data_IF_889523167010
#
_entry.id   IF_889523167010
#
_cell.length_a   1.000
_cell.length_b   1.000
_cell.length_c   1.000
_cell.angle_alpha   90.00
_cell.angle_beta   90.00
_cell.angle_gamma   90.00
#
_symmetry.space_group_name_H-M   'P 1'
#
loop_
_entity.id
_entity.type
_entity.pdbx_description
1 polymer ?
#
# COMPACT_ATOMS: atom_id res chain seq x y z
N UNK A 1 -32.03 -10.11 -20.85
CA UNK A 1 -32.39 -8.08 -21.03
C UNK A 1 -30.94 -7.37 -20.67
N UNK A 2 -31.09 -6.25 -21.81
CA UNK A 2 -30.15 -5.90 -21.31
C UNK A 2 -30.32 -4.70 -20.44
N UNK A 3 -29.55 -4.31 -19.21
CA UNK A 3 -29.33 -4.11 -18.20
C UNK A 3 -29.42 -2.49 -18.58
N UNK A 4 -30.12 -1.26 -17.91
CA UNK A 4 -30.29 0.36 -18.50
C UNK A 4 -29.11 0.72 -17.94
N UNK A 5 -29.01 1.70 -19.08
CA UNK A 5 -27.63 2.28 -18.68
C UNK A 5 -27.04 3.14 -17.36
N UNK A 6 -28.26 3.44 -16.38
CA UNK A 6 -27.81 3.97 -14.97
C UNK A 6 -27.62 2.35 -14.27
N UNK A 7 -28.30 0.98 -14.52
CA UNK A 7 -27.41 0.15 -13.64
C UNK A 7 -26.12 -0.33 -14.35
N UNK A 8 -25.82 -0.05 -15.22
CA UNK A 8 -24.75 -0.32 -15.77
C UNK A 8 -23.38 0.51 -15.19
N UNK A 9 -23.86 2.02 -15.01
CA UNK A 9 -22.85 2.60 -14.24
C UNK A 9 -22.84 2.55 -12.60
N UNK A 10 -24.22 1.89 -12.09
CA UNK A 10 -23.58 1.48 -10.93
C UNK A 10 -23.09 0.55 -10.63
N UNK A 11 -23.17 -0.53 -11.53
CA UNK A 11 -22.35 -1.47 -11.37
C UNK A 11 -20.52 -1.38 -11.43
N UNK A 12 -20.16 -0.64 -12.68
CA UNK A 12 -18.82 0.13 -12.87
C UNK A 12 -18.44 1.02 -11.50
N UNK A 13 -19.38 1.71 -11.07
CA UNK A 13 -18.63 2.36 -10.04
C UNK A 13 -18.82 1.27 -8.88
N UNK A 14 -19.57 0.34 -8.59
CA UNK A 14 -19.27 -0.70 -7.57
C UNK A 14 -18.21 -1.28 -7.57
N UNK A 15 -17.58 -1.78 -9.09
CA UNK A 15 -16.46 -2.59 -9.26
C UNK A 15 -15.33 -1.67 -8.49
N UNK A 16 -15.43 -0.56 -9.35
CA UNK A 16 -14.34 0.55 -9.00
C UNK A 16 -13.97 0.26 -7.42
N UNK A 17 -14.99 0.60 -7.09
CA UNK A 17 -14.85 0.61 -5.28
C UNK A 17 -14.23 -0.68 -4.77
N UNK A 18 -14.61 -1.54 -4.87
CA UNK A 18 -14.24 -3.50 -4.62
C UNK A 18 -12.44 -3.04 -4.97
N UNK A 19 -12.19 -2.54 -6.28
CA UNK A 19 -11.00 -2.58 -6.78
C UNK A 19 -9.96 -2.11 -5.83
N UNK A 20 -10.35 -0.80 -5.52
CA UNK A 20 -9.78 0.15 -4.46
C UNK A 20 -9.51 -0.21 -3.67
N UNK A 21 -10.63 -0.94 -2.66
CA UNK A 21 -10.43 -1.76 -1.35
C UNK A 21 -9.36 -2.98 -1.67
N UNK A 22 -9.75 -3.70 -2.72
CA UNK A 22 -8.07 -4.82 -2.95
C UNK A 22 -6.87 -4.09 -2.76
N UNK A 23 -6.69 -3.10 -3.69
CA UNK A 23 -5.77 -2.38 -3.66
C UNK A 23 -4.76 -1.81 -2.58
N UNK A 24 -5.69 -0.88 -1.81
CA UNK A 24 -5.65 -0.69 -0.13
C UNK A 24 -5.03 -2.03 0.22
N UNK A 25 -5.54 -3.52 0.76
CA UNK A 25 -5.66 -4.15 1.67
C UNK A 25 -4.31 -5.01 1.38
N UNK A 26 -3.83 -5.43 -0.84
CA UNK A 26 -2.56 -5.44 -1.06
C UNK A 26 -0.96 -4.59 -0.39
N UNK A 27 -1.16 -3.24 -0.86
CA UNK A 27 -0.31 -2.36 -0.11
C UNK A 27 -0.17 -2.33 1.51
N UNK A 28 -0.95 -2.83 2.34
CA UNK A 28 -0.84 -3.35 3.82
C UNK A 28 -0.41 -3.97 3.66
N UNK A 29 -0.46 -5.42 3.06
CA UNK A 29 0.40 -6.69 3.13
C UNK A 29 1.76 -6.24 2.73
N UNK A 30 2.19 -5.47 1.56
CA UNK A 30 3.66 -5.31 1.09
C UNK A 30 4.14 -4.29 2.23
N UNK A 31 3.52 -3.54 2.62
CA UNK A 31 4.00 -2.91 3.65
C UNK A 31 4.43 -3.63 5.37
N UNK A 32 3.83 -4.65 5.65
CA UNK A 32 3.84 -5.37 6.27
C UNK A 32 5.25 -6.40 5.75
N UNK A 33 4.87 -6.95 5.16
CA UNK A 33 5.74 -8.04 4.29
C UNK A 33 7.43 -7.26 4.51
N UNK A 34 7.74 -6.25 4.07
CA UNK A 34 8.52 -4.91 4.08
C UNK A 34 9.26 -5.11 5.31
N UNK A 35 8.37 -4.55 6.62
CA UNK A 35 8.47 -4.35 7.95
C UNK A 35 9.19 -5.90 8.58
N UNK A 36 8.98 -7.31 8.61
CA UNK A 36 9.16 -8.36 8.46
C UNK A 36 10.54 -8.73 7.93
N UNK A 37 10.50 -8.29 6.62
CA UNK A 37 11.63 -8.38 6.53
C UNK A 37 13.03 -7.81 7.28
N UNK A 38 12.70 -5.99 7.12
CA UNK A 38 13.52 -5.33 7.67
C UNK A 38 14.05 -5.92 8.99
N UNK A 39 12.86 -6.25 9.94
CA UNK A 39 13.36 -7.20 11.15
C UNK A 39 14.48 -7.80 11.34
N UNK A 40 13.96 -8.97 10.43
CA UNK A 40 14.53 -10.29 10.03
C UNK A 40 16.19 -10.19 9.60
N UNK A 41 16.73 -9.29 8.42
CA UNK A 41 18.07 -8.56 8.73
C UNK A 41 18.62 -7.66 9.62
N UNK A 42 17.55 -6.75 10.23
CA UNK A 42 18.58 -6.42 11.63
C UNK A 42 18.87 -7.53 12.53
N UNK A 43 18.39 -8.14 12.61
CA UNK A 43 18.30 -9.44 13.90
C UNK A 43 19.56 -10.02 13.05
N UNK A 44 20.26 -10.43 11.90
CA UNK A 44 21.58 -10.65 11.70
C UNK A 44 22.43 -10.22 11.41
N UNK A 45 21.86 -9.06 11.12
CA UNK A 45 23.03 -7.81 11.22
C UNK A 45 22.53 -6.71 11.72
N UNK A 46 22.75 -6.58 13.47
CA UNK A 46 22.39 -5.61 14.46
C UNK A 46 22.78 -4.40 13.88
N UNK A 47 22.08 -2.97 13.88
CA UNK A 47 22.90 -1.78 13.69
C UNK A 47 23.80 -1.80 14.69
N UNK A 48 25.01 -1.88 14.16
CA UNK A 48 26.00 -1.76 15.50
C UNK A 48 26.36 -0.27 15.78
N UNK A 49 26.94 -0.20 16.77
CA UNK A 49 27.57 0.78 17.85
C UNK A 49 27.95 1.66 16.61
N UNK A 50 27.61 2.85 16.36
CA UNK A 50 27.99 3.49 15.31
C UNK A 50 29.04 4.00 16.31
N UNK A 51 30.48 3.45 15.93
CA UNK A 51 31.42 3.37 17.02
C UNK A 51 31.73 5.15 17.43
N UNK A 52 32.01 5.52 18.47
CA UNK A 52 31.85 6.52 19.17
C UNK A 52 32.58 7.87 18.38
N UNK A 53 31.88 8.34 17.21
CA UNK A 53 32.56 9.90 16.73
C UNK A 53 31.83 10.63 17.66
N UNK A 54 33.37 11.49 17.98
CA UNK A 54 33.22 12.66 19.07
C UNK A 54 32.59 13.51 18.65
N UNK A 55 31.22 13.29 19.17
CA UNK A 55 30.28 14.73 18.49
C UNK A 55 30.51 15.83 19.26
N UNK A 56 30.46 16.48 18.51
CA UNK A 56 30.61 18.23 18.64
C UNK A 56 29.65 18.72 19.59
N UNK A 57 29.64 19.47 20.53
CA UNK A 57 28.90 19.59 21.78
C UNK A 57 27.52 20.19 21.18
N UNK A 58 27.55 20.40 20.28
CA UNK A 58 26.61 20.82 19.47
C UNK A 58 25.25 19.76 19.16
N UNK A 59 25.92 18.88 19.09
CA UNK A 59 25.26 17.43 18.52
C UNK A 59 24.59 17.23 19.58
N UNK A 60 25.25 16.82 21.06
CA UNK A 60 25.12 16.59 22.15
C UNK A 60 23.90 17.37 22.95
N UNK A 61 23.87 18.80 22.42
CA UNK A 61 22.85 19.31 22.84
C UNK A 61 21.30 19.69 22.21
N UNK A 62 21.26 18.65 20.92
CA UNK A 62 20.43 18.09 19.84
C UNK A 62 20.00 16.17 20.31
N UNK A 63 20.65 15.79 21.02
CA UNK A 63 20.58 14.45 21.66
C UNK A 63 20.04 14.05 23.17
N UNK A 64 19.65 15.99 23.79
CA UNK A 64 19.10 15.29 25.06
C UNK A 64 18.04 14.26 25.22
N UNK A 65 16.91 14.51 23.68
CA UNK A 65 15.98 13.68 24.25
C UNK A 65 15.87 12.66 23.01
N UNK A 66 17.03 12.49 22.63
CA UNK A 66 16.93 11.18 21.41
C UNK A 66 17.09 10.16 22.13
N UNK A 67 16.88 8.79 21.58
CA UNK A 67 16.63 7.70 22.06
C UNK A 67 17.82 6.52 21.49
N UNK A 68 18.06 6.44 22.95
CA UNK A 68 19.53 5.66 22.77
C UNK A 68 19.50 4.30 21.80
N UNK A 69 20.21 3.53 21.26
CA UNK A 69 20.63 2.45 20.41
C UNK A 69 20.11 1.57 21.84
N UNK A 70 20.41 1.07 22.63
CA UNK A 70 19.78 0.28 23.83
C UNK A 70 18.65 0.88 23.86
N UNK A 71 17.62 1.54 24.21
CA UNK A 71 16.24 1.84 24.32
C UNK A 71 15.33 1.31 23.15
N UNK A 72 16.04 2.15 21.66
CA UNK A 72 15.36 1.30 20.48
C UNK A 72 15.80 0.01 20.86
N UNK A 73 16.71 -0.50 20.73
CA UNK A 73 17.13 -2.36 20.97
C UNK A 73 16.05 -2.78 21.78
N UNK A 74 15.74 -2.47 22.98
CA UNK A 74 14.87 -3.06 23.95
C UNK A 74 13.20 -2.92 23.07
N UNK A 75 13.48 -1.61 22.37
CA UNK A 75 11.68 -1.67 22.18
C UNK A 75 11.22 -2.54 20.92
N UNK A 76 12.54 -3.06 20.22
CA UNK A 76 12.22 -3.96 18.76
C UNK A 76 12.50 -5.46 19.31
N UNK A 77 13.06 -5.62 20.16
CA UNK A 77 13.42 -7.25 20.61
C UNK A 77 13.23 -7.18 21.81
N UNK A 78 12.04 -7.70 21.79
CA UNK A 78 11.58 -8.06 23.06
C UNK A 78 11.55 -9.67 23.54
N UNK A 79 11.93 -10.10 24.94
CA UNK A 79 12.21 -11.64 25.06
C UNK A 79 10.96 -12.15 24.68
N UNK A 80 10.80 -12.57 23.81
CA UNK A 80 9.51 -13.30 23.49
C UNK A 80 10.49 -14.39 22.65
N UNK A 81 9.73 -16.26 22.84
CA UNK A 81 10.33 -16.95 22.05
C UNK A 81 10.80 -16.69 20.71
N UNK A 82 11.99 -17.05 20.22
CA UNK A 82 12.23 -16.72 19.25
C UNK A 82 11.07 -17.39 18.11
N UNK A 83 10.33 -16.86 17.31
CA UNK A 83 9.88 -16.94 16.51
C UNK A 83 10.21 -17.17 15.63
N UNK A 84 10.60 -18.45 14.87
CA UNK A 84 10.55 -19.09 13.83
C UNK A 84 10.88 -18.07 12.66
N UNK A 85 12.61 -18.12 12.37
CA UNK A 85 12.99 -17.54 10.87
C UNK A 85 12.06 -18.32 9.86
N UNK A 86 10.98 -17.22 9.78
CA UNK A 86 10.26 -17.06 7.96
C UNK A 86 11.82 -16.91 7.31
N UNK A 87 11.92 -17.41 6.40
CA UNK A 87 13.12 -17.29 5.22
C UNK A 87 12.70 -16.43 4.67
N UNK A 88 13.92 -15.13 4.16
CA UNK A 88 13.86 -14.13 3.89
C UNK A 88 13.75 -14.17 2.12
N UNK A 89 13.88 -15.11 1.75
CA UNK A 89 13.42 -15.96 0.09
C UNK A 89 11.98 -16.00 -0.20
N UNK A 90 11.14 -16.81 1.50
CA UNK A 90 10.01 -17.10 1.37
C UNK A 90 8.98 -15.47 1.28
N UNK A 91 9.37 -14.33 2.37
CA UNK A 91 9.05 -12.77 1.96
C UNK A 91 9.49 -12.46 0.57
N UNK A 92 10.52 -12.34 -0.01
CA UNK A 92 10.81 -11.70 -1.38
C UNK A 92 10.19 -12.69 -1.71
N UNK A 93 9.52 -13.93 -2.14
CA UNK A 93 8.69 -14.63 -3.11
C UNK A 93 7.54 -13.87 -3.61
N UNK A 94 7.18 -13.54 -1.54
CA UNK A 94 5.72 -13.63 -1.57
C UNK A 94 5.72 -11.91 -2.02
N UNK A 95 6.77 -10.89 -1.66
CA UNK A 95 6.45 -9.47 -2.07
C UNK A 95 6.74 -9.73 -3.53
N UNK A 96 7.03 -10.30 -4.36
CA UNK A 96 7.07 -10.35 -5.93
C UNK A 96 5.57 -10.89 -6.34
N UNK A 97 5.45 -11.96 -5.64
CA UNK A 97 3.85 -12.51 -6.41
C UNK A 97 3.11 -11.20 -5.81
N UNK A 98 2.91 -10.71 -4.57
CA UNK A 98 1.95 -9.41 -4.32
C UNK A 98 2.33 -7.94 -5.27
N UNK A 99 3.23 -7.77 -5.54
CA UNK A 99 3.77 -6.51 -6.48
C UNK A 99 3.19 -6.53 -7.95
N UNK A 100 3.40 -8.28 -8.41
CA UNK A 100 2.69 -9.06 -9.93
C UNK A 100 1.11 -8.55 -9.62
N UNK A 101 0.62 -8.79 -8.44
CA UNK A 101 -1.37 -8.85 -8.34
C UNK A 101 -1.09 -7.69 -8.34
N UNK A 102 -0.62 -6.66 -7.71
CA UNK A 102 -0.82 -5.16 -7.48
C UNK A 102 -1.21 -4.38 -8.84
N UNK A 103 0.38 -4.80 -9.77
CA UNK A 103 -0.07 -4.22 -11.08
C UNK A 103 -0.93 -4.31 -11.73
N UNK A 104 -1.44 -5.80 -11.52
CA UNK A 104 -2.83 -6.26 -12.60
C UNK A 104 -4.05 -5.57 -11.67
N UNK A 105 -4.38 -5.46 -10.65
CA UNK A 105 -5.16 -4.46 -10.04
C UNK A 105 -5.34 -3.19 -10.14
N UNK A 106 -4.40 -2.62 -10.67
CA UNK A 106 -4.10 -1.23 -10.89
C UNK A 106 -4.41 -1.08 -12.20
N UNK A 107 -3.91 -1.93 -12.83
CA UNK A 107 -4.46 -1.91 -14.81
C UNK A 107 -5.89 -1.90 -14.97
N UNK A 108 -6.53 -2.89 -14.05
CA UNK A 108 -7.79 -3.51 -14.04
C UNK A 108 -8.46 -2.09 -13.76
N UNK A 109 -7.99 -1.51 -12.69
CA UNK A 109 -8.80 -0.20 -11.49
C UNK A 109 -8.85 0.92 -12.81
N UNK A 110 -7.49 1.35 -13.75
CA UNK A 110 -7.72 2.23 -14.75
C UNK A 110 -8.56 1.89 -15.81
N UNK A 111 -8.72 0.73 -16.14
CA UNK A 111 -9.59 0.40 -17.52
C UNK A 111 -10.91 0.35 -16.87
N UNK A 112 -11.80 0.30 -15.62
CA UNK A 112 -12.76 0.13 -14.85
C UNK A 112 -13.14 1.84 -15.10
N UNK A 113 -12.06 2.92 -14.02
CA UNK A 113 -12.45 3.90 -14.35
C UNK A 113 -12.11 4.49 -15.91
N UNK A 114 -12.08 4.18 -16.64
CA UNK A 114 -12.29 4.28 -17.99
C UNK A 114 -13.29 4.50 -18.78
N UNK A 115 -13.75 3.18 -18.33
CA UNK A 115 -15.52 2.83 -18.48
C UNK A 115 -16.48 3.52 -17.45
N UNK A 116 -16.06 3.68 -16.15
CA UNK A 116 -17.01 4.54 -15.81
C UNK A 116 -17.33 6.09 -16.17
N UNK A 117 -15.77 6.77 -16.64
CA UNK A 117 -16.25 8.14 -17.46
C UNK A 117 -16.96 7.86 -18.69
N UNK A 118 -16.75 6.81 -19.28
CA UNK A 118 -17.38 6.75 -20.94
C UNK A 118 -18.68 6.57 -20.73
N UNK A 119 -19.45 6.01 -19.25
CA UNK A 119 -20.55 5.75 -19.47
C UNK A 119 -21.40 6.68 -18.72
N UNK A 120 -20.42 7.51 -17.93
CA UNK A 120 -20.87 9.11 -17.52
C UNK A 120 -21.35 9.86 -18.58
N UNK A 121 -20.21 9.85 -19.64
CA UNK A 121 -20.58 10.57 -20.82
C UNK A 121 -21.33 10.57 -21.92
N UNK A 122 -22.33 9.16 -21.79
CA UNK A 122 -23.10 8.80 -22.50
C UNK A 122 -24.29 9.05 -22.41
N UNK A 123 -24.34 8.51 -20.92
CA UNK A 123 -25.68 9.13 -20.02
C UNK A 123 -25.79 10.31 -20.18
N UNK A 124 -24.95 11.42 -19.81
CA UNK A 124 -25.08 12.65 -19.98
C UNK A 124 -25.36 13.09 -21.40
N UNK A 125 -24.97 13.02 -22.58
CA UNK A 125 -25.70 13.08 -23.51
C UNK A 125 -27.19 12.40 -23.86
N UNK A 126 -27.50 11.21 -23.40
CA UNK A 126 -28.36 11.02 -23.29
C UNK A 126 -29.69 11.89 -22.77
N UNK A 127 -29.22 12.47 -21.50
CA UNK A 127 -30.00 13.65 -20.98
C UNK A 127 -30.20 15.02 -21.88
N UNK A 128 -29.55 15.49 -22.48
CA UNK A 128 -29.03 17.02 -23.21
C UNK A 128 -29.66 16.27 -24.71
N UNK A 129 -29.81 15.32 -25.34
CA UNK A 129 -30.52 15.26 -26.50
C UNK A 129 -32.07 15.28 -26.32
N UNK A 130 -32.93 15.11 -25.38
CA UNK A 130 -34.36 15.38 -25.36
C UNK A 130 -34.95 16.23 -25.04
N UNK A 131 -33.89 17.73 -24.36
CA UNK A 131 -34.33 18.94 -24.55
C UNK A 131 -34.43 19.87 -25.48
N UNK A 132 -33.38 19.45 -26.96
CA UNK A 132 -33.69 19.95 -27.99
C UNK A 132 -34.77 19.93 -28.96
N UNK A 133 -35.54 18.90 -28.81
CA UNK A 133 -36.21 18.35 -30.05
C UNK A 133 -37.76 19.02 -30.17
N UNK A 134 -38.12 20.58 -28.86
CA UNK A 134 -39.59 21.12 -28.57
C UNK A 134 -39.15 22.51 -28.97
N UNK A 135 -38.44 22.77 -29.92
CA UNK A 135 -38.26 24.01 -30.17
C UNK A 135 -38.33 24.48 -31.65
#
# INVERSE_FOLDING_TARGET
MALSSEAVLAQLRHQRREMRRELARIRWWLRLLQARRDLLIGQVAPPGETGAVDLDSAWEALAADAPTSAELSAAIWTDGPHQIPGSIERIDALTARLESYEARVSENLETVTGNVVKAMGEAHRASVRPRMSHA
#
